data_IF_248587810727
#
_entry.id   IF_248587810727
#
_cell.length_a   1.000
_cell.length_b   1.000
_cell.length_c   1.000
_cell.angle_alpha   90.00
_cell.angle_beta   90.00
_cell.angle_gamma   90.00
#
_symmetry.space_group_name_H-M   'P 1'
#
loop_
_entity.id
_entity.type
_entity.pdbx_description
1 polymer ?
#
# COMPACT_ATOMS: atom_id res chain seq x y z
N UNK A 1 -4.81 -16.36 -16.91
CA UNK A 1 -3.11 -16.65 -16.96
C UNK A 1 -2.47 -15.53 -16.80
N UNK A 2 -1.16 -15.41 -15.81
CA UNK A 2 -0.69 -14.11 -15.93
C UNK A 2 0.64 -14.42 -16.52
N UNK A 3 0.81 -13.69 -17.87
CA UNK A 3 2.17 -13.75 -17.93
C UNK A 3 2.90 -12.01 -18.31
N UNK A 4 3.79 -11.95 -17.43
CA UNK A 4 5.17 -10.68 -17.03
C UNK A 4 5.04 -9.41 -18.37
N UNK A 5 3.87 -9.50 -19.17
CA UNK A 5 3.44 -8.26 -19.57
C UNK A 5 2.39 -7.60 -19.71
N UNK A 6 1.66 -8.83 -18.33
CA UNK A 6 0.50 -7.92 -18.37
C UNK A 6 0.45 -7.31 -16.91
N UNK A 7 0.03 -6.12 -16.73
CA UNK A 7 -0.59 -5.60 -15.92
C UNK A 7 -1.52 -5.79 -15.24
N UNK A 8 -1.93 -5.91 -14.19
CA UNK A 8 -3.70 -6.30 -13.89
C UNK A 8 -3.98 -4.56 -13.63
N UNK A 9 -5.20 -4.44 -14.93
CA UNK A 9 -5.92 -3.05 -14.66
C UNK A 9 -7.34 -3.65 -14.65
N UNK A 10 -8.29 -3.70 -12.99
CA UNK A 10 -9.31 -3.96 -12.70
C UNK A 10 -10.55 -2.87 -13.10
N UNK A 11 -10.57 -2.51 -14.69
CA UNK A 11 -11.03 -1.16 -14.77
C UNK A 11 -11.38 -1.96 -16.08
N UNK A 12 -13.26 -1.54 -16.57
CA UNK A 12 -13.82 -1.88 -17.93
C UNK A 12 -13.69 -1.09 -18.78
N UNK A 13 -12.37 -0.28 -18.79
CA UNK A 13 -12.29 0.27 -20.14
C UNK A 13 -11.00 0.32 -20.34
N UNK A 14 -10.24 -0.06 -21.65
CA UNK A 14 -9.53 -0.40 -22.09
C UNK A 14 -8.25 1.07 -22.03
N UNK A 15 -7.22 0.63 -21.00
CA UNK A 15 -6.39 1.42 -20.80
C UNK A 15 -4.84 1.14 -21.96
N UNK A 16 -5.24 1.90 -22.57
CA UNK A 16 -3.48 1.61 -23.58
C UNK A 16 -2.93 2.13 -23.02
N UNK A 17 -1.80 0.76 -23.07
CA UNK A 17 0.00 0.24 -22.34
C UNK A 17 0.40 0.88 -23.10
N UNK A 18 2.09 1.46 -22.79
CA UNK A 18 3.17 1.38 -23.53
C UNK A 18 4.08 1.33 -22.69
N UNK A 19 5.15 0.00 -23.21
CA UNK A 19 6.04 0.00 -22.15
C UNK A 19 7.46 0.15 -23.41
N UNK A 20 8.20 1.08 -22.62
CA UNK A 20 9.54 1.98 -23.20
C UNK A 20 10.94 1.78 -22.20
N UNK A 21 11.49 2.12 -22.88
CA UNK A 21 12.68 1.72 -22.71
C UNK A 21 13.51 0.46 -22.82
N UNK A 22 15.04 0.27 -22.43
CA UNK A 22 15.61 -0.82 -23.09
C UNK A 22 15.47 -1.61 -21.68
N UNK A 23 14.69 -2.89 -21.43
CA UNK A 23 14.77 -4.17 -20.64
C UNK A 23 14.80 -5.32 -20.93
N UNK A 24 14.76 -6.89 -20.41
CA UNK A 24 14.60 -8.29 -20.43
C UNK A 24 13.49 -8.21 -19.49
N UNK A 25 12.98 -9.32 -19.93
CA UNK A 25 12.19 -10.44 -19.15
C UNK A 25 13.46 -11.48 -18.58
N UNK A 26 13.35 -11.72 -17.36
CA UNK A 26 14.50 -12.01 -16.91
C UNK A 26 14.07 -13.48 -15.90
N UNK A 27 13.92 -14.90 -15.83
CA UNK A 27 13.67 -15.59 -15.12
C UNK A 27 14.75 -15.84 -13.55
N UNK A 28 14.39 -16.37 -12.43
CA UNK A 28 15.18 -16.87 -11.87
C UNK A 28 15.87 -17.82 -11.89
N UNK A 29 17.34 -17.52 -11.51
CA UNK A 29 18.45 -18.70 -11.54
C UNK A 29 18.02 -20.31 -10.91
N UNK A 30 17.36 -19.64 -9.78
CA UNK A 30 16.91 -21.24 -8.87
C UNK A 30 14.98 -21.11 -9.13
N UNK A 31 14.65 -22.02 -9.60
CA UNK A 31 13.18 -22.14 -9.77
C UNK A 31 12.68 -22.76 -8.13
N UNK A 32 12.36 -21.31 -7.65
CA UNK A 32 11.44 -21.31 -6.56
C UNK A 32 9.74 -21.55 -7.00
N UNK A 33 9.01 -22.53 -6.06
CA UNK A 33 7.70 -22.81 -6.54
C UNK A 33 6.99 -21.45 -5.74
N UNK A 34 7.36 -20.44 -5.95
CA UNK A 34 6.63 -19.17 -5.86
C UNK A 34 5.19 -18.84 -6.83
N UNK A 35 4.13 -18.58 -6.19
CA UNK A 35 3.07 -18.25 -7.38
C UNK A 35 3.44 -16.86 -8.09
N UNK A 36 2.98 -16.54 -9.06
CA UNK A 36 2.79 -15.91 -9.95
C UNK A 36 2.76 -14.15 -8.98
N UNK A 37 3.09 -13.08 -8.60
CA UNK A 37 4.11 -12.69 -10.14
C UNK A 37 5.26 -12.79 -10.12
N UNK A 38 5.96 -13.55 -9.03
CA UNK A 38 7.11 -13.94 -8.51
C UNK A 38 8.37 -14.83 -9.39
N UNK A 39 7.80 -15.16 -10.13
CA UNK A 39 8.56 -16.31 -11.34
C UNK A 39 9.85 -15.40 -12.10
N UNK A 40 9.25 -14.34 -12.28
CA UNK A 40 10.41 -13.16 -13.45
C UNK A 40 10.22 -12.06 -12.77
N UNK A 41 11.25 -11.47 -13.62
CA UNK A 41 11.21 -9.84 -13.66
C UNK A 41 11.41 -9.20 -14.50
N UNK A 42 11.02 -7.82 -15.00
CA UNK A 42 11.33 -6.89 -16.30
C UNK A 42 12.78 -6.02 -15.28
N UNK A 43 13.62 -6.21 -16.07
CA UNK A 43 14.92 -5.80 -15.49
C UNK A 43 15.87 -5.16 -16.53
N UNK A 44 16.67 -3.96 -16.22
CA UNK A 44 17.64 -3.43 -16.54
C UNK A 44 18.38 -2.36 -15.81
N UNK A 45 19.65 -2.08 -16.54
CA UNK A 45 20.82 -1.61 -16.17
C UNK A 45 20.61 0.15 -16.77
N UNK A 46 19.27 0.23 -17.15
CA UNK A 46 18.71 1.67 -17.86
C UNK A 46 17.71 1.93 -17.73
N UNK A 47 17.28 2.98 -17.32
CA UNK A 47 15.82 3.65 -17.11
C UNK A 47 14.87 2.53 -18.00
N UNK A 48 13.43 2.54 -17.57
CA UNK A 48 12.26 1.85 -18.56
C UNK A 48 11.38 2.31 -17.89
N UNK A 49 9.97 2.19 -18.34
CA UNK A 49 8.95 2.85 -17.96
C UNK A 49 7.62 2.13 -18.76
N UNK A 50 6.48 2.05 -18.12
CA UNK A 50 5.18 1.84 -18.09
C UNK A 50 4.59 2.90 -18.83
N UNK A 51 3.80 3.59 -19.81
CA UNK A 51 2.86 4.24 -19.95
C UNK A 51 1.54 4.48 -19.87
N UNK A 52 0.34 4.84 -19.51
CA UNK A 52 -0.54 4.58 -19.98
C UNK A 52 -1.18 6.04 -20.34
N UNK A 53 -1.70 6.39 -21.54
CA UNK A 53 -2.63 7.28 -22.35
C UNK A 53 -3.70 7.65 -22.23
N UNK A 54 -4.38 6.33 -21.58
CA UNK A 54 -5.50 7.12 -20.90
C UNK A 54 -6.23 5.93 -20.25
N UNK A 55 -6.17 6.86 -18.71
CA UNK A 55 -6.61 6.01 -17.30
C UNK A 55 -7.64 7.08 -16.57
N UNK A 56 -8.53 6.30 -16.26
CA UNK A 56 -10.05 7.14 -15.49
C UNK A 56 -9.22 7.93 -14.51
N UNK A 57 -9.95 9.23 -14.49
CA UNK A 57 -9.48 9.56 -13.08
C UNK A 57 -9.81 9.55 -11.78
N UNK A 58 -9.30 9.94 -10.72
CA UNK A 58 -9.61 9.36 -9.22
C UNK A 58 -8.45 9.11 -8.78
N UNK A 59 -8.49 8.32 -7.92
CA UNK A 59 -7.60 7.35 -6.84
C UNK A 59 -7.61 5.90 -7.19
N UNK A 60 -6.60 6.05 -7.07
CA UNK A 60 -5.66 3.99 -7.53
C UNK A 60 -5.27 3.88 -6.59
N UNK A 61 -4.98 2.60 -5.97
CA UNK A 61 -4.74 1.72 -5.58
C UNK A 61 -2.76 1.28 -6.48
N UNK A 62 -1.64 1.27 -6.02
CA UNK A 62 -0.82 1.12 -6.82
C UNK A 62 0.03 -0.14 -6.07
N UNK A 63 0.17 -1.48 -6.57
CA UNK A 63 1.13 -2.38 -6.06
C UNK A 63 1.86 -2.65 -7.03
N UNK A 64 3.15 -2.39 -6.59
CA UNK A 64 4.66 -3.16 -6.74
C UNK A 64 4.68 -4.08 -6.25
N UNK A 65 5.10 -5.28 -6.98
CA UNK A 65 5.25 -6.75 -6.78
C UNK A 65 7.39 -6.79 -7.04
N UNK A 66 7.65 -7.30 -5.80
CA UNK A 66 9.10 -7.65 -5.75
C UNK A 66 9.59 -8.56 -5.32
N UNK A 67 10.17 -9.25 -5.75
CA UNK A 67 11.29 -10.68 -5.27
C UNK A 67 12.63 -10.56 -5.54
N UNK A 68 13.22 -9.84 -4.42
CA UNK A 68 14.58 -9.86 -5.14
C UNK A 68 15.88 -11.25 -4.84
N UNK A 69 15.79 -12.01 -5.81
CA UNK A 69 16.23 -13.35 -5.97
C UNK A 69 17.39 -13.29 -7.05
N UNK A 70 18.61 -13.98 -7.27
CA UNK A 70 19.35 -13.65 -8.64
C UNK A 70 18.29 -14.10 -9.73
N UNK A 71 18.89 -13.26 -10.68
CA UNK A 71 17.99 -13.19 -12.13
C UNK A 71 19.47 -13.72 -13.28
N UNK A 72 18.53 -14.61 -13.91
CA UNK A 72 19.94 -14.70 -15.09
C UNK A 72 20.67 -13.11 -15.90
N UNK A 73 22.01 -13.29 -15.21
CA UNK A 73 22.41 -11.99 -15.82
C UNK A 73 23.10 -10.70 -14.70
N UNK A 74 21.98 -11.02 -13.63
CA UNK A 74 21.84 -9.95 -13.07
C UNK A 74 21.63 -10.50 -11.18
N UNK A 75 23.04 -9.94 -10.35
CA UNK A 75 23.43 -10.16 -9.13
C UNK A 75 22.58 -9.60 -7.85
N UNK A 76 21.94 -10.16 -7.36
CA UNK A 76 21.40 -10.04 -5.93
C UNK A 76 21.87 -8.66 -5.76
N UNK A 77 21.85 -7.30 -4.73
CA UNK A 77 22.25 -6.71 -4.02
C UNK A 77 22.91 -5.78 -4.78
N UNK A 78 22.57 -5.33 -6.61
CA UNK A 78 23.09 -4.26 -6.76
C UNK A 78 21.20 -4.14 -7.83
N UNK A 79 20.33 -4.28 -7.06
CA UNK A 79 18.86 -3.28 -7.13
C UNK A 79 19.03 -2.40 -6.32
N UNK A 80 19.38 -0.82 -6.79
CA UNK A 80 19.73 0.05 -6.24
C UNK A 80 18.93 1.09 -7.21
N UNK A 81 17.27 1.31 -7.11
CA UNK A 81 16.41 2.38 -8.31
C UNK A 81 15.93 3.16 -7.22
N UNK A 82 15.49 4.53 -7.95
CA UNK A 82 14.03 5.05 -7.98
C UNK A 82 13.01 4.36 -8.84
N UNK A 83 11.37 5.04 -8.05
CA UNK A 83 10.03 4.65 -8.99
C UNK A 83 9.89 6.15 -8.60
N UNK A 84 9.36 6.45 -9.57
CA UNK A 84 8.64 7.86 -10.08
C UNK A 84 7.07 7.24 -10.62
N UNK A 85 6.11 8.14 -9.79
CA UNK A 85 4.70 8.14 -10.96
C UNK A 85 4.23 9.25 -10.74
N UNK A 86 3.96 9.78 -12.35
CA UNK A 86 3.62 11.13 -12.17
C UNK A 86 4.52 12.37 -11.57
N UNK A 87 4.09 13.09 -10.80
CA UNK A 87 5.02 14.04 -9.88
C UNK A 87 5.30 13.86 -8.96
N UNK A 88 5.09 12.07 -8.39
CA UNK A 88 5.72 12.02 -7.29
C UNK A 88 6.69 10.36 -7.24
N UNK A 89 7.45 10.79 -6.33
CA UNK A 89 9.21 9.78 -5.78
C UNK A 89 8.08 8.66 -5.28
N UNK A 90 7.86 7.49 -5.38
CA UNK A 90 7.43 6.94 -4.23
C UNK A 90 8.55 5.81 -3.89
N UNK A 91 9.61 5.57 -4.43
CA UNK A 91 10.72 4.84 -4.11
C UNK A 91 12.25 5.56 -4.66
N UNK A 92 12.77 5.88 -3.52
CA UNK A 92 14.28 6.75 -3.87
C UNK A 92 15.31 6.02 -3.53
N UNK A 93 16.39 6.07 -3.81
CA UNK A 93 17.52 4.82 -4.21
C UNK A 93 17.10 3.85 -2.99
N UNK A 94 16.22 2.87 -3.52
CA UNK A 94 15.63 1.58 -2.54
C UNK A 94 16.53 0.53 -3.26
N UNK A 95 16.57 -0.01 -2.35
CA UNK A 95 17.39 -1.67 -2.78
C UNK A 95 15.86 -2.39 -2.13
N UNK A 96 15.36 -3.66 -3.16
CA UNK A 96 14.42 -4.45 -3.03
C UNK A 96 15.32 -5.49 -1.99
N UNK A 97 15.99 -5.99 -2.61
CA UNK A 97 17.11 -7.22 -1.80
C UNK A 97 17.52 -6.88 -0.09
N UNK A 98 17.55 -5.49 0.29
CA UNK A 98 18.09 -4.85 1.85
C UNK A 98 16.77 -4.90 2.43
N UNK A 99 15.58 -4.81 1.62
CA UNK A 99 14.43 -4.24 2.50
C UNK A 99 14.31 -5.88 2.42
N UNK A 100 14.10 -6.73 1.52
CA UNK A 100 13.14 -8.42 2.14
C UNK A 100 14.14 -8.97 2.81
N UNK A 101 15.56 -8.72 3.15
CA UNK A 101 16.64 -9.32 4.24
C UNK A 101 16.17 -8.31 5.95
N UNK A 102 15.92 -7.40 5.53
CA UNK A 102 15.45 -6.87 7.02
C UNK A 102 13.76 -6.96 7.62
N UNK A 103 12.93 -7.72 6.46
CA UNK A 103 11.46 -8.13 6.76
C UNK A 103 11.89 -10.00 6.94
N UNK A 104 12.80 -9.99 6.56
CA UNK A 104 12.78 -12.23 6.52
C UNK A 104 11.96 -12.53 5.55
N UNK A 105 11.39 -11.95 4.53
CA UNK A 105 10.78 -12.41 3.75
C UNK A 105 11.29 -12.50 2.45
N UNK A 106 10.99 -13.59 1.74
CA UNK A 106 11.64 -13.97 -0.08
C UNK A 106 11.24 -12.45 -0.90
N UNK A 107 9.89 -12.42 -0.33
CA UNK A 107 9.33 -11.58 -1.92
C UNK A 107 8.27 -10.42 -1.03
N UNK A 108 7.77 -9.96 -1.73
CA UNK A 108 6.80 -8.36 -0.57
C UNK A 108 6.46 -7.64 -1.85
N UNK A 109 5.18 -7.04 -1.32
CA UNK A 109 4.70 -5.86 -2.25
C UNK A 109 4.91 -4.48 -1.47
N UNK A 110 5.14 -3.40 -1.73
CA UNK A 110 4.76 -1.53 -1.96
C UNK A 110 3.26 -1.78 -2.42
N UNK A 111 2.48 -0.96 -1.45
CA UNK A 111 1.44 -0.14 -2.05
C UNK A 111 1.41 0.90 -1.72
N UNK A 112 0.88 1.66 -2.60
CA UNK A 112 0.87 3.48 -2.64
C UNK A 112 -0.82 3.66 -2.83
N UNK A 113 -1.64 4.46 -2.26
CA UNK A 113 -2.73 5.11 -3.34
C UNK A 113 -2.58 6.40 -3.73
N UNK A 114 -2.73 6.87 -5.07
CA UNK A 114 -2.29 7.91 -5.35
C UNK A 114 -3.62 8.15 -6.55
N UNK A 115 -3.50 9.91 -6.35
CA UNK A 115 -4.84 10.30 -7.42
C UNK A 115 -4.89 10.55 -8.59
N UNK A 116 -5.40 10.45 -9.71
CA UNK A 116 -5.08 10.59 -11.58
C UNK A 116 -6.20 11.66 -11.71
N UNK A 117 -5.38 12.70 -12.25
CA UNK A 117 -6.43 13.74 -12.35
C UNK A 117 -6.88 13.77 -14.08
N UNK A 118 -8.06 14.68 -14.38
CA UNK A 118 -8.34 14.55 -15.55
C UNK A 118 -7.37 14.73 -16.64
N UNK A 119 -7.40 13.78 -17.79
CA UNK A 119 -6.39 14.02 -19.20
C UNK A 119 -4.87 13.88 -18.71
N UNK A 120 -4.24 13.52 -17.55
CA UNK A 120 -2.81 13.08 -17.14
C UNK A 120 -2.58 12.15 -17.39
N UNK A 121 -1.41 11.62 -18.29
CA UNK A 121 -0.92 10.50 -18.58
C UNK A 121 -0.42 9.93 -17.22
N UNK A 122 -0.36 8.71 -16.98
CA UNK A 122 -0.07 7.81 -15.81
C UNK A 122 0.96 7.52 -16.51
N UNK A 123 2.56 7.61 -16.17
CA UNK A 123 3.57 6.62 -16.17
C UNK A 123 4.55 6.44 -14.58
N UNK A 124 4.70 5.42 -15.04
CA UNK A 124 5.81 4.11 -14.34
C UNK A 124 7.25 4.30 -14.35
N UNK A 125 7.68 5.16 -13.87
CA UNK A 125 9.17 5.10 -14.48
C UNK A 125 10.20 4.33 -13.14
N UNK A 126 11.06 3.49 -13.91
CA UNK A 126 11.69 2.77 -13.20
C UNK A 126 13.55 3.20 -13.73
N UNK A 127 14.46 4.05 -12.73
CA UNK A 127 15.76 4.30 -12.94
C UNK A 127 16.49 3.81 -11.99
N UNK A 128 17.53 3.18 -12.27
CA UNK A 128 18.43 2.67 -11.88
C UNK A 128 19.42 3.76 -11.30
N UNK A 129 20.40 3.77 -9.61
CA UNK A 129 20.43 4.91 -9.37
C UNK A 129 21.94 5.41 -10.22
N UNK A 130 22.93 4.04 -10.51
CA UNK A 130 23.91 3.99 -11.38
C UNK A 130 24.74 3.13 -12.52
N UNK A 131 25.35 3.46 -13.62
CA UNK A 131 25.76 2.02 -14.65
C UNK A 131 26.05 0.74 -14.00
N UNK A 132 26.27 0.80 -12.72
CA UNK A 132 26.90 -0.45 -11.66
C UNK A 132 25.14 -1.46 -11.41
N UNK A 133 24.49 -0.13 -10.80
CA UNK A 133 22.72 -1.04 -10.38
C UNK A 133 22.18 -1.08 -11.59
N UNK A 134 20.94 -2.18 -10.94
CA UNK A 134 19.50 -2.29 -11.97
C UNK A 134 18.04 -2.11 -11.59
N UNK A 135 17.30 -1.04 -11.87
CA UNK A 135 16.12 -1.58 -11.35
C UNK A 135 15.24 -3.33 -12.16
N UNK A 136 14.23 -3.12 -11.01
CA UNK A 136 13.34 -4.15 -11.57
C UNK A 136 12.16 -4.56 -10.85
N UNK A 137 11.36 -5.02 -11.47
CA UNK A 137 9.43 -5.22 -11.22
C UNK A 137 9.24 -6.64 -11.68
N UNK A 138 8.52 -7.48 -10.74
CA UNK A 138 7.99 -8.75 -10.76
C UNK A 138 6.76 -8.64 -11.54
N UNK A 139 6.02 -7.81 -10.83
CA UNK A 139 4.68 -7.20 -11.18
C UNK A 139 4.07 -5.38 -10.77
N UNK A 140 3.29 -5.66 -11.09
CA UNK A 140 2.30 -4.25 -10.86
C UNK A 140 1.05 -4.34 -11.25
N UNK A 141 -0.04 -3.98 -9.95
CA UNK A 141 -1.30 -3.91 -10.51
C UNK A 141 -1.79 -2.97 -10.10
N UNK A 142 -2.87 -2.44 -10.84
CA UNK A 142 -3.14 -0.66 -10.40
C UNK A 142 -5.23 -1.03 -10.20
N UNK A 143 -5.40 -0.85 -8.99
CA UNK A 143 -6.76 -0.78 -8.89
C UNK A 143 -7.54 0.51 -8.41
N UNK A 144 -8.60 0.48 -9.03
CA UNK A 144 -9.38 1.90 -9.05
C UNK A 144 -10.22 2.14 -7.64
N UNK A 145 -10.11 3.09 -7.10
CA UNK A 145 -10.82 3.01 -5.82
C UNK A 145 -12.20 3.91 -5.84
N UNK A 146 -13.50 3.07 -5.47
CA UNK A 146 -14.65 4.02 -5.49
C UNK A 146 -14.30 5.10 -5.04
N UNK A 147 -15.14 6.27 -4.81
CA UNK A 147 -15.33 7.78 -4.48
C UNK A 147 -15.67 7.51 -3.14
N UNK A 148 -16.64 6.60 -3.01
CA UNK A 148 -17.20 6.19 -1.63
C UNK A 148 -16.01 5.71 -0.58
N UNK A 149 -15.04 5.12 -0.94
CA UNK A 149 -14.04 4.06 -0.60
C UNK A 149 -12.82 5.08 -0.34
N UNK A 150 -12.44 5.97 -0.77
CA UNK A 150 -11.44 7.28 -1.05
C UNK A 150 -10.55 7.22 -0.01
N UNK A 151 -9.21 7.38 -0.18
CA UNK A 151 -8.50 7.28 1.37
C UNK A 151 -8.35 8.87 1.83
N UNK A 152 -8.56 9.76 0.89
CA UNK A 152 -8.97 11.25 1.25
C UNK A 152 -9.44 12.34 0.54
N UNK A 153 -10.62 13.32 0.72
CA UNK A 153 -11.11 13.70 -0.08
C UNK A 153 -11.07 15.16 -0.32
N UNK A 154 -9.54 15.06 0.15
CA UNK A 154 -9.41 17.07 -0.23
C UNK A 154 -9.31 17.44 1.44
N UNK A 155 -9.03 18.14 1.71
CA UNK A 155 -8.62 19.15 3.27
C UNK A 155 -8.02 18.93 4.33
N UNK A 156 -8.24 19.53 5.60
CA UNK A 156 -7.68 19.52 6.68
C UNK A 156 -7.38 19.05 7.43
N UNK A 157 -6.79 17.89 8.12
CA UNK A 157 -6.20 17.03 8.86
C UNK A 157 -5.80 17.32 9.78
N UNK A 158 -6.64 17.05 11.37
CA UNK A 158 -5.47 17.56 12.95
C UNK A 158 -4.85 16.54 12.75
N UNK A 159 -3.29 16.84 13.49
CA UNK A 159 -2.55 16.20 13.99
C UNK A 159 -2.42 15.55 15.08
N UNK A 160 -2.71 14.42 15.37
CA UNK A 160 -2.57 14.04 17.05
C UNK A 160 -1.57 15.09 17.71
N UNK A 161 -1.83 15.43 19.01
CA UNK A 161 -1.07 15.44 19.86
C UNK A 161 -0.42 17.81 19.55
N UNK A 162 -1.01 18.14 18.83
CA UNK A 162 -0.60 19.45 17.71
C UNK A 162 -2.04 20.33 17.67
N UNK A 163 -1.36 21.41 17.40
CA UNK A 163 -2.66 22.06 16.94
C UNK A 163 -2.48 22.48 15.56
N UNK A 164 -1.65 21.40 14.60
CA UNK A 164 -1.15 21.91 13.27
C UNK A 164 -2.11 21.10 12.78
N UNK A 165 -2.26 21.83 11.69
CA UNK A 165 -3.19 20.89 10.37
C UNK A 165 -2.10 20.73 9.37
N UNK A 166 -2.81 20.01 8.69
CA UNK A 166 -2.37 19.14 7.58
C UNK A 166 -2.96 18.70 6.75
N UNK A 167 -3.18 19.95 4.93
CA UNK A 167 -3.40 19.54 4.00
C UNK A 167 -3.41 18.30 3.28
N UNK A 168 -4.33 17.53 3.06
CA UNK A 168 -4.20 16.06 2.41
C UNK A 168 -5.21 16.71 0.66
N UNK A 169 -4.64 16.38 -0.19
CA UNK A 169 -5.32 16.79 -1.73
C UNK A 169 -5.16 15.93 -2.60
N UNK A 170 -5.58 16.02 -3.56
CA UNK A 170 -5.53 15.03 -4.46
C UNK A 170 -4.20 15.62 -5.11
N UNK A 171 -3.44 15.84 -4.84
CA UNK A 171 -1.75 15.74 -4.86
C UNK A 171 -0.92 15.52 -3.87
N UNK A 172 -1.18 14.37 -3.20
CA UNK A 172 -0.83 13.88 -2.17
C UNK A 172 -0.70 12.46 -2.47
N UNK A 173 0.11 11.72 -2.58
CA UNK A 173 0.50 9.83 -2.51
C UNK A 173 1.04 9.76 -1.69
N UNK A 174 0.06 8.24 -1.08
CA UNK A 174 0.52 7.42 0.58
C UNK A 174 0.91 6.22 0.28
N UNK A 175 1.81 6.10 1.02
CA UNK A 175 1.91 4.69 1.13
C UNK A 175 1.47 3.94 2.17
N UNK A 176 0.91 2.93 1.61
CA UNK A 176 -0.10 1.85 2.36
C UNK A 176 0.91 1.14 3.17
N UNK A 177 1.47 1.05 4.09
CA UNK A 177 2.22 -0.06 4.91
C UNK A 177 2.15 -0.85 5.93
N UNK A 178 0.80 -0.36 6.56
CA UNK A 178 0.27 -1.38 7.59
C UNK A 178 -1.51 -1.54 7.28
N UNK A 179 -2.37 -2.57 7.01
CA UNK A 179 -3.35 -2.88 7.02
C UNK A 179 -3.95 -4.08 8.45
N UNK A 180 -4.75 -3.54 9.58
CA UNK A 180 -5.38 -4.70 10.27
C UNK A 180 -6.91 -4.44 10.26
N UNK A 181 -7.25 -6.15 10.55
CA UNK A 181 -8.48 -6.37 10.31
C UNK A 181 -9.05 -6.57 12.02
N UNK A 182 -9.78 -6.31 12.65
CA UNK A 182 -10.38 -7.17 13.81
C UNK A 182 -11.54 -7.10 13.67
N UNK A 183 -11.62 -8.64 13.32
CA UNK A 183 -12.99 -9.51 13.89
C UNK A 183 -13.05 -9.73 15.04
N UNK A 184 -14.44 -9.61 16.37
CA UNK A 184 -15.04 -10.44 17.10
C UNK A 184 -15.43 -11.84 16.48
N UNK A 185 -14.89 -12.39 17.76
CA UNK A 185 -14.83 -14.11 17.39
C UNK A 185 -16.80 -13.99 17.56
N UNK A 186 -17.39 -14.67 16.39
CA UNK A 186 -18.97 -14.77 16.35
C UNK A 186 -18.92 -14.83 14.57
N UNK A 187 -19.24 -15.86 14.05
CA UNK A 187 -19.21 -16.08 12.67
C UNK A 187 -17.95 -16.40 11.50
N UNK A 188 -17.63 -17.24 11.02
CA UNK A 188 -17.57 -17.50 9.76
C UNK A 188 -18.86 -17.49 8.63
N UNK A 189 -18.45 -15.93 8.35
CA UNK A 189 -19.02 -15.32 6.69
C UNK A 189 -18.17 -16.35 5.82
N UNK A 190 -18.94 -16.96 5.00
CA UNK A 190 -18.57 -17.51 4.11
C UNK A 190 -18.63 -16.22 2.52
N UNK A 191 -17.43 -16.49 1.97
CA UNK A 191 -17.49 -16.18 0.48
C UNK A 191 -17.97 -14.86 -0.06
N UNK A 192 -17.15 -14.37 -0.51
CA UNK A 192 -17.63 -12.80 -1.63
C UNK A 192 -17.58 -11.42 -0.92
N UNK A 193 -17.17 -10.90 0.34
CA UNK A 193 -16.30 -9.61 0.77
C UNK A 193 -15.82 -8.84 0.28
N UNK A 194 -15.97 -7.57 -0.07
CA UNK A 194 -14.79 -6.50 -0.59
C UNK A 194 -13.04 -6.88 0.30
N UNK A 195 -13.47 -7.28 1.54
CA UNK A 195 -11.92 -7.51 2.24
C UNK A 195 -11.17 -8.49 1.54
N UNK A 196 -11.67 -9.55 0.78
CA UNK A 196 -10.55 -10.42 -0.35
C UNK A 196 -10.29 -9.63 -1.33
N UNK A 197 -10.55 -8.18 -1.95
CA UNK A 197 -10.06 -7.31 -2.92
C UNK A 197 -8.44 -6.96 -2.49
N UNK A 198 -8.40 -6.66 -1.70
CA UNK A 198 -7.30 -5.88 -1.19
C UNK A 198 -6.03 -6.34 -0.22
N UNK A 199 -6.20 -8.04 -0.07
CA UNK A 199 -5.34 -9.11 0.57
C UNK A 199 -4.14 -8.67 1.19
N UNK A 200 -4.11 -8.46 2.34
CA UNK A 200 -3.24 -8.36 2.92
C UNK A 200 -4.01 -8.10 4.66
N UNK A 201 -4.74 -8.52 5.01
CA UNK A 201 -5.00 -8.67 6.15
C UNK A 201 -4.84 -9.49 7.73
N UNK A 202 -3.91 -8.71 8.67
CA UNK A 202 -3.90 -9.49 9.65
C UNK A 202 -4.93 -9.54 10.16
N UNK A 203 -5.21 -10.84 10.31
CA UNK A 203 -7.02 -11.06 11.18
C UNK A 203 -5.92 -11.72 12.93
N UNK A 204 -6.52 -10.55 13.63
CA UNK A 204 -6.01 -11.03 14.92
C UNK A 204 -7.56 -11.21 15.84
N UNK A 205 -7.63 -12.84 16.05
CA UNK A 205 -8.92 -12.81 16.57
C UNK A 205 -8.79 -13.13 18.31
N UNK A 206 -9.26 -12.21 18.86
CA UNK A 206 -8.89 -11.71 19.91
C UNK A 206 -9.87 -13.00 21.26
N UNK A 207 -9.24 -13.77 21.45
CA UNK A 207 -9.75 -14.37 22.34
C UNK A 207 -10.15 -13.86 23.41
N UNK A 208 -9.83 -12.89 24.03
CA UNK A 208 -9.98 -11.77 25.61
C UNK A 208 -10.94 -10.91 25.28
N UNK A 209 -11.83 -10.92 24.36
CA UNK A 209 -12.77 -9.55 24.58
C UNK A 209 -14.41 -10.38 25.58
N UNK A 210 -13.69 -11.06 26.48
CA UNK A 210 -14.70 -11.36 27.67
C UNK A 210 -13.80 -10.76 28.93
N UNK A 211 -13.59 -9.58 28.74
CA UNK A 211 -13.18 -9.14 30.34
C UNK A 211 -13.14 -7.19 30.01
N UNK A 212 -14.40 -6.36 30.37
CA UNK A 212 -15.17 -4.96 29.93
C UNK A 212 -13.92 -4.41 30.78
N UNK A 213 -12.30 -4.71 31.16
CA UNK A 213 -11.97 -3.61 31.64
C UNK A 213 -10.44 -3.56 30.57
N UNK A 214 -10.43 -4.57 29.80
CA UNK A 214 -8.87 -4.59 28.96
C UNK A 214 -8.41 -3.47 27.96
N UNK A 215 -7.53 -3.02 28.52
CA UNK A 215 -7.35 -1.58 26.93
C UNK A 215 -6.77 -2.59 25.80
N UNK A 216 -7.22 -3.24 24.55
CA UNK A 216 -6.51 -3.53 23.45
C UNK A 216 -5.83 -2.41 23.12
N UNK A 217 -4.31 -3.12 23.00
CA UNK A 217 -3.42 -2.23 22.43
C UNK A 217 -2.71 -3.16 21.12
N UNK A 218 -2.60 -1.94 20.26
CA UNK A 218 -1.27 -2.61 19.17
C UNK A 218 0.07 -1.62 19.01
N UNK A 219 0.81 -2.31 18.29
CA UNK A 219 2.15 -1.57 18.23
C UNK A 219 2.38 -1.88 17.12
N UNK A 220 2.79 -0.65 16.77
CA UNK A 220 3.24 -0.69 14.92
C UNK A 220 4.65 0.24 15.08
N UNK A 221 5.73 -0.59 14.29
CA UNK A 221 6.65 0.03 14.07
C UNK A 221 6.61 0.95 12.62
N UNK A 222 7.28 1.91 13.02
CA UNK A 222 7.20 3.29 12.00
C UNK A 222 8.57 3.88 11.74
N UNK A 223 8.44 4.43 10.17
CA UNK A 223 9.86 5.43 10.18
C UNK A 223 10.15 6.88 11.20
N UNK A 224 10.72 7.07 11.75
CA UNK A 224 11.56 8.14 12.29
C UNK A 224 11.31 9.60 11.21
N UNK A 225 10.32 10.65 11.46
CA UNK A 225 10.80 11.43 10.48
C UNK A 225 9.73 11.87 9.15
N UNK A 226 8.39 10.82 9.28
CA UNK A 226 7.26 10.77 8.25
C UNK A 226 6.05 11.33 9.24
N UNK A 227 5.03 11.53 8.27
CA UNK A 227 3.97 11.39 8.88
C UNK A 227 3.04 10.37 8.27
N UNK A 228 2.12 10.33 9.52
CA UNK A 228 1.24 9.13 9.39
C UNK A 228 -0.40 9.39 9.34
N UNK A 229 -0.75 8.85 7.99
CA UNK A 229 -2.14 8.99 8.13
C UNK A 229 -2.71 7.61 8.87
N UNK A 230 -3.72 7.78 9.95
CA UNK A 230 -4.42 6.40 10.18
C UNK A 230 -5.73 6.97 10.24
N UNK A 231 -6.30 5.55 9.76
CA UNK A 231 -7.69 5.73 8.73
C UNK A 231 -8.17 4.20 9.78
N UNK A 232 -9.01 4.78 11.02
CA UNK A 232 -9.76 3.70 11.45
C UNK A 232 -11.76 3.56 10.86
N UNK A 233 -11.42 2.00 10.02
CA UNK A 233 -12.94 2.06 10.31
C UNK A 233 -13.74 1.15 11.18
N UNK A 234 -15.15 1.24 11.52
CA UNK A 234 -15.90 0.65 12.27
C UNK A 234 -16.98 0.25 11.25
N UNK A 235 -17.38 -1.21 11.68
CA UNK A 235 -18.66 -1.54 10.86
C UNK A 235 -19.31 -2.43 12.63
N UNK A 236 -20.15 -2.37 12.79
CA UNK A 236 -21.40 -2.92 13.67
C UNK A 236 -21.92 -3.69 13.06
N UNK A 237 -21.76 -5.10 14.04
CA UNK A 237 -23.00 -6.61 13.42
C UNK A 237 -23.63 -6.30 13.85
N UNK A 238 -24.61 -5.77 13.27
CA UNK A 238 -26.55 -6.30 13.72
C UNK A 238 -26.63 -6.03 15.38
N UNK A 239 -26.60 -5.35 16.22
CA UNK A 239 -27.53 -4.61 16.84
C UNK A 239 -27.65 -2.77 17.33
N UNK A 240 -28.71 -2.75 17.03
CA UNK A 240 -29.06 -1.01 17.24
C UNK A 240 -28.39 -1.42 19.39
N UNK A 241 -27.39 -0.83 19.88
CA UNK A 241 -27.08 -0.54 21.14
C UNK A 241 -26.50 0.86 21.16
N UNK A 242 -27.48 1.52 21.00
CA UNK A 242 -27.53 3.19 21.10
C UNK A 242 -26.88 3.60 22.48
N UNK A 243 -25.53 3.90 22.50
CA UNK A 243 -24.77 4.30 24.02
C UNK A 243 -23.41 3.65 24.16
N UNK A 244 -22.97 2.98 23.51
CA UNK A 244 -21.73 2.16 23.46
C UNK A 244 -20.76 3.21 23.12
N UNK A 245 -19.91 3.94 24.36
CA UNK A 245 -19.09 5.19 24.04
C UNK A 245 -17.24 4.09 24.19
N UNK A 246 -16.79 4.09 23.13
CA UNK A 246 -15.09 3.45 23.57
C UNK A 246 -14.04 4.86 23.00
N UNK A 247 -13.22 4.79 23.84
CA UNK A 247 -11.99 5.83 23.34
C UNK A 247 -10.77 5.05 22.88
N UNK A 248 -10.15 5.70 21.57
CA UNK A 248 -9.05 5.20 21.02
C UNK A 248 -8.31 5.95 21.34
N UNK A 249 -7.11 5.51 22.28
CA UNK A 249 -6.05 6.18 22.71
C UNK A 249 -4.70 5.91 21.52
N UNK A 250 -4.25 7.24 21.10
CA UNK A 250 -3.09 7.11 20.30
C UNK A 250 -2.15 7.63 20.66
N UNK A 251 -1.13 6.89 20.90
CA UNK A 251 0.52 7.52 21.36
C UNK A 251 1.26 7.10 20.31
N UNK A 252 1.95 8.54 19.94
CA UNK A 252 3.56 8.38 19.37
C UNK A 252 4.68 8.15 20.40
N UNK A 253 5.83 7.68 19.74
CA UNK A 253 7.03 7.62 20.34
C UNK A 253 7.50 8.97 21.55
N UNK A 254 7.21 9.61 21.13
CA UNK A 254 7.09 11.09 21.60
C UNK A 254 6.17 11.55 22.84
N UNK A 255 5.65 10.34 23.53
CA UNK A 255 4.40 10.86 24.38
C UNK A 255 3.32 11.64 24.09
N UNK A 256 3.78 12.02 22.73
CA UNK A 256 2.21 13.03 22.51
C UNK A 256 1.22 11.57 22.14
N UNK A 257 -0.14 11.75 23.16
CA UNK A 257 -1.05 10.84 23.55
C UNK A 257 -2.77 11.84 22.50
N UNK A 258 -3.46 11.42 22.17
CA UNK A 258 -4.73 12.06 21.48
C UNK A 258 -5.22 11.17 22.36
N UNK A 259 -6.33 11.41 22.59
CA UNK A 259 -7.48 10.67 23.26
C UNK A 259 -8.91 11.24 22.39
N UNK A 260 -8.98 10.25 21.15
CA UNK A 260 -10.40 10.23 20.15
C UNK A 260 -10.98 9.68 20.78
N UNK A 261 -12.36 10.43 21.31
CA UNK A 261 -13.72 9.58 21.52
C UNK A 261 -14.57 9.48 20.27
N UNK A 262 -15.33 8.27 20.59
CA UNK A 262 -15.74 8.31 19.24
C UNK A 262 -17.28 7.35 19.78
N UNK A 263 -18.49 7.93 18.89
CA UNK A 263 -19.96 7.13 19.14
C UNK A 263 -20.32 5.92 18.45
N UNK A 264 -20.24 5.32 18.89
CA UNK A 264 -20.97 3.88 17.76
C UNK A 264 -22.30 4.36 16.77
N UNK A 265 -22.32 4.68 15.25
CA UNK A 265 -23.06 5.13 14.45
C UNK A 265 -22.15 6.29 13.92
N UNK A 266 -20.46 6.63 14.16
CA UNK A 266 -19.82 7.07 13.25
C UNK A 266 -18.49 6.18 12.61
N UNK A 267 -19.08 6.36 11.07
CA UNK A 267 -18.41 4.92 10.33
C UNK A 267 -16.93 5.78 9.69
N UNK A 268 -16.57 6.59 10.01
CA UNK A 268 -15.12 6.92 9.17
C UNK A 268 -14.27 7.87 9.80
N UNK A 269 -13.12 7.94 10.45
CA UNK A 269 -12.50 9.15 10.66
C UNK A 269 -10.82 8.58 10.46
N UNK A 270 -10.43 10.15 9.83
CA UNK A 270 -9.04 10.39 9.51
C UNK A 270 -8.12 10.82 10.45
N UNK A 271 -6.81 10.93 10.75
CA UNK A 271 -6.29 11.81 11.86
C UNK A 271 -4.47 11.31 11.14
N UNK A 272 -3.83 12.47 11.34
CA UNK A 272 -2.38 12.28 11.65
C UNK A 272 -1.58 12.37 12.82
N UNK A 273 -0.41 11.23 12.52
CA UNK A 273 0.90 11.31 13.35
C UNK A 273 1.87 11.65 12.88
N UNK A 274 2.54 12.18 14.07
CA UNK A 274 4.23 12.38 13.78
C UNK A 274 5.26 11.18 14.92
#
# INVERSE_FOLDING_TARGET
>A
MWLINHLYVQSKTSSLLQIKGSSTTSSLVHISSDPVPHKTARISRSQFAYEFFKMNPGQKILWLHFNPAPYKGYKRFKDLFSVEVGPFTLLSNFSASLTADALGVDSFTKEFCINIQENQGFNIIFSPANSQSYAFINGIQIISVPPSLSYFHGGVLQVVGQQSLINVDNSTALEIFHRLNIKQDSVTSSAGDISDIFGMWETVNNRKANKMNNNITWKISVDVGLWYLVRIHFSEPGLETAGVMFKVLVKSMRNDACVLRFFLGQRLHNFFLT
#
